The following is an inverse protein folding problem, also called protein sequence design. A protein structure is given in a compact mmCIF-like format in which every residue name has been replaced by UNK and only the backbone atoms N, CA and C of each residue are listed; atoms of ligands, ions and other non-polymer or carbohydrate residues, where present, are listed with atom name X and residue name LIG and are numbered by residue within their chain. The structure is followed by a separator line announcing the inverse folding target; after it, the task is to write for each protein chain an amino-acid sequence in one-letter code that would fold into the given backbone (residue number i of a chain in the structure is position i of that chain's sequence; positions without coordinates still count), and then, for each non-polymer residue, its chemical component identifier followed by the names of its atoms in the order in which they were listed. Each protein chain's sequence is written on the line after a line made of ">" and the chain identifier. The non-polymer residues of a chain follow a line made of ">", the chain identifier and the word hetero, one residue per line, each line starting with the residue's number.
data_IF_744466665037
#
_entry.id   IF_744466665037
#
_cell.length_a   1.000
_cell.length_b   1.000
_cell.length_c   1.000
_cell.angle_alpha   90.00
_cell.angle_beta   90.00
_cell.angle_gamma   90.00
#
_symmetry.space_group_name_H-M   'P 1'
#
loop_
_entity.id
_entity.type
_entity.pdbx_description
1 polymer ?
#
# COMPACT_ATOMS: atom_id res chain seq x y z
N UNK A 1 -7.95 35.95 -13.50
CA UNK A 1 -6.25 35.52 -14.36
C UNK A 1 -6.91 33.41 -14.09
N UNK A 2 -8.00 33.58 -15.21
CA UNK A 2 -7.65 31.84 -14.95
C UNK A 2 -6.65 30.68 -15.05
N UNK A 3 -5.60 31.54 -15.80
CA UNK A 3 -4.37 30.68 -15.99
C UNK A 3 -3.60 30.65 -15.14
N UNK A 4 -3.69 31.56 -14.02
CA UNK A 4 -2.68 31.39 -12.57
C UNK A 4 -3.14 30.39 -11.22
N UNK A 5 -4.60 30.24 -12.12
CA UNK A 5 -5.59 29.33 -10.88
C UNK A 5 -5.56 28.14 -11.76
N UNK A 6 -5.54 27.64 -13.10
CA UNK A 6 -5.00 26.52 -13.48
C UNK A 6 -3.77 25.83 -13.37
N UNK A 7 -2.67 26.70 -13.41
CA UNK A 7 -1.28 26.32 -13.04
C UNK A 7 -0.84 25.98 -11.54
N UNK A 8 -1.69 27.13 -11.05
CA UNK A 8 -1.73 26.31 -9.19
C UNK A 8 -2.38 25.00 -9.08
N UNK A 9 -3.88 24.52 -10.01
CA UNK A 9 -3.88 23.31 -9.87
C UNK A 9 -3.32 22.11 -10.51
N UNK A 10 -2.62 22.45 -11.56
CA UNK A 10 -1.86 21.51 -11.87
C UNK A 10 -0.35 21.00 -10.95
N UNK A 11 0.34 21.63 -10.50
CA UNK A 11 1.29 22.51 -9.16
C UNK A 11 0.77 21.20 -8.38
N UNK A 12 -0.55 21.51 -7.56
CA UNK A 12 -0.97 21.06 -6.65
C UNK A 12 -0.71 19.64 -6.78
N UNK A 13 -1.99 19.18 -7.97
CA UNK A 13 -2.27 17.73 -8.44
C UNK A 13 -0.77 17.02 -8.94
N UNK A 14 0.48 17.34 -9.06
CA UNK A 14 1.82 16.82 -9.17
C UNK A 14 1.72 16.94 -7.74
N UNK A 15 1.96 17.60 -6.92
CA UNK A 15 2.43 17.40 -5.41
C UNK A 15 1.62 16.28 -5.11
N UNK A 16 0.62 16.51 -4.91
CA UNK A 16 -0.52 15.22 -4.55
C UNK A 16 -0.20 13.88 -5.23
N UNK A 17 -0.04 13.46 -6.38
CA UNK A 17 0.40 12.31 -6.87
C UNK A 17 1.88 11.60 -6.51
N UNK A 18 3.02 12.77 -6.25
CA UNK A 18 3.85 12.04 -5.49
C UNK A 18 3.84 11.89 -4.10
N UNK A 19 2.22 12.00 -3.44
CA UNK A 19 2.46 11.76 -2.07
C UNK A 19 2.00 10.01 -1.80
N UNK A 20 2.16 9.54 -0.98
CA UNK A 20 1.32 8.40 -0.51
C UNK A 20 -0.55 8.62 -0.62
N UNK A 21 -0.76 7.43 -1.08
CA UNK A 21 -2.26 7.56 -1.83
C UNK A 21 -3.29 8.22 -0.36
N UNK A 22 -2.96 7.34 0.82
CA UNK A 22 -3.79 7.99 2.07
C UNK A 22 -3.55 9.20 2.61
N UNK A 23 -2.62 9.82 2.41
CA UNK A 23 -1.72 11.14 2.81
C UNK A 23 -2.72 12.06 1.77
N UNK A 24 -2.64 11.97 0.69
CA UNK A 24 -3.77 12.59 -0.47
C UNK A 24 -4.84 12.30 -0.28
N UNK A 25 -5.37 11.29 0.25
CA UNK A 25 -7.07 11.59 0.50
C UNK A 25 -7.39 12.38 1.74
N UNK A 26 -6.79 12.67 2.47
CA UNK A 26 -6.80 13.26 3.72
C UNK A 26 -7.14 14.16 3.74
N UNK A 27 -6.04 15.13 2.60
CA UNK A 27 -5.98 16.45 1.90
C UNK A 27 -7.02 16.65 1.12
N UNK A 28 -7.30 15.49 0.01
CA UNK A 28 -8.78 16.13 -0.09
C UNK A 28 -9.90 15.80 0.00
N UNK A 29 -9.92 15.01 1.09
CA UNK A 29 -11.51 15.22 1.87
C UNK A 29 -11.99 16.68 2.48
N UNK A 30 -10.43 17.47 3.03
CA UNK A 30 -10.81 19.18 3.86
C UNK A 30 -10.88 19.96 2.28
N UNK A 31 -11.10 19.31 1.09
CA UNK A 31 -11.35 20.56 -0.04
C UNK A 31 -13.08 20.51 -0.05
N UNK A 32 -12.67 21.52 -0.92
CA UNK A 32 -14.36 21.47 -1.72
C UNK A 32 -14.48 20.58 -3.15
N UNK A 33 -16.05 19.87 -2.92
CA UNK A 33 -16.15 19.17 -4.12
C UNK A 33 -15.25 19.35 -5.33
N UNK A 34 -15.53 20.68 -5.88
CA UNK A 34 -15.35 21.34 -7.20
C UNK A 34 -13.74 21.03 -7.38
N UNK A 35 -13.15 21.72 -6.11
CA UNK A 35 -11.80 21.18 -6.54
C UNK A 35 -10.88 20.44 -6.07
N UNK A 36 -11.22 19.33 -5.17
CA UNK A 36 -11.05 17.74 -5.47
C UNK A 36 -11.23 17.32 -6.31
N UNK A 37 -12.64 17.79 -7.36
CA UNK A 37 -12.29 16.97 -8.90
C UNK A 37 -11.75 17.53 -9.92
N UNK A 38 -11.40 18.82 -9.56
CA UNK A 38 -10.40 19.14 -10.35
C UNK A 38 -8.93 19.06 -9.99
N UNK A 39 -8.24 18.41 -9.16
CA UNK A 39 -7.27 17.66 -8.30
C UNK A 39 -7.00 16.73 -9.03
N UNK A 40 -8.05 16.11 -8.74
CA UNK A 40 -7.98 14.28 -9.59
C UNK A 40 -8.40 14.30 -10.46
N UNK A 41 -8.97 15.30 -11.53
CA UNK A 41 -8.98 14.96 -12.91
C UNK A 41 -7.69 15.70 -13.83
N UNK A 42 -6.74 16.02 -13.07
CA UNK A 42 -5.42 16.49 -13.27
C UNK A 42 -4.20 15.33 -13.01
N UNK A 43 -4.27 14.50 -12.40
CA UNK A 43 -3.48 13.14 -11.96
C UNK A 43 -3.17 12.44 -13.19
N UNK A 44 -2.35 11.25 -13.16
CA UNK A 44 -1.99 10.30 -13.88
C UNK A 44 -3.01 9.31 -13.44
N UNK A 45 -3.10 8.47 -14.16
CA UNK A 45 -4.60 7.17 -14.08
C UNK A 45 -4.18 6.51 -12.63
N UNK A 46 -2.66 6.14 -12.32
CA UNK A 46 -2.10 5.03 -11.39
C UNK A 46 -2.82 5.81 -10.06
N UNK A 47 -2.57 7.65 -10.06
CA UNK A 47 -2.79 8.14 -8.64
C UNK A 47 -4.27 7.84 -8.83
N UNK A 48 -4.60 8.17 -10.01
CA UNK A 48 -6.28 8.37 -9.58
C UNK A 48 -6.84 7.31 -8.84
N UNK A 49 -6.75 5.94 -9.76
CA UNK A 49 -7.01 4.55 -9.35
C UNK A 49 -6.89 4.53 -7.86
N UNK A 50 -5.62 4.54 -7.61
CA UNK A 50 -5.13 4.39 -5.85
C UNK A 50 -6.06 5.26 -4.73
N UNK A 51 -6.57 6.41 -5.80
CA UNK A 51 -7.58 7.45 -4.60
C UNK A 51 -8.91 6.95 -4.70
N UNK A 52 -9.19 6.80 -5.39
CA UNK A 52 -11.01 6.46 -6.20
C UNK A 52 -10.58 4.67 -5.27
N UNK A 53 -9.78 3.91 -5.17
CA UNK A 53 -9.89 2.53 -4.60
C UNK A 53 -10.15 2.72 -3.06
N UNK A 54 -9.38 4.00 -2.36
CA UNK A 54 -9.35 4.26 -1.03
C UNK A 54 -10.78 5.18 -0.58
N UNK A 55 -11.43 6.00 -1.25
CA UNK A 55 -11.97 6.52 -1.32
C UNK A 55 -13.55 5.71 -1.46
N UNK A 56 -13.17 4.06 -2.10
CA UNK A 56 -14.80 3.32 -2.13
C UNK A 56 -15.13 2.40 -0.94
N UNK A 57 -14.17 2.59 0.19
CA UNK A 57 -13.98 2.61 1.38
C UNK A 57 -14.69 3.58 2.43
N UNK A 58 -15.28 3.22 3.65
CA UNK A 58 -15.60 4.07 4.76
C UNK A 58 -15.08 4.12 5.29
N UNK A 59 -15.46 5.28 6.51
CA UNK A 59 -13.97 6.01 7.40
C UNK A 59 -13.96 4.95 8.36
N UNK A 60 -14.67 4.28 8.49
CA UNK A 60 -14.57 3.28 9.82
C UNK A 60 -14.22 1.57 9.27
N UNK A 61 -13.54 1.58 7.73
CA UNK A 61 -12.99 0.35 7.08
C UNK A 61 -11.93 0.79 7.26
N UNK A 62 -11.05 -0.46 6.85
CA UNK A 62 -9.46 -0.30 6.99
C UNK A 62 -8.59 0.14 6.06
N UNK A 63 -9.90 -0.20 4.44
CA UNK A 63 -9.67 0.18 3.20
C UNK A 63 -9.22 1.46 3.40
N UNK A 64 -10.34 2.58 3.67
CA UNK A 64 -9.88 3.46 3.96
C UNK A 64 -8.54 4.63 4.79
N UNK A 65 -7.87 3.81 4.94
CA UNK A 65 -7.02 4.26 5.90
C UNK A 65 -5.73 3.45 5.36
N UNK A 66 -5.62 2.61 4.40
CA UNK A 66 -4.34 1.97 3.73
C UNK A 66 -4.03 2.52 2.91
N UNK A 67 -2.53 2.35 2.67
CA UNK A 67 -1.29 2.91 1.50
C UNK A 67 -1.43 2.08 1.02
N UNK A 68 -1.41 2.62 -0.78
CA UNK A 68 -0.69 1.68 -1.87
C UNK A 68 0.71 1.53 -1.80
N UNK A 69 1.58 2.06 -1.07
CA UNK A 69 2.95 1.46 -0.76
C UNK A 69 3.57 1.02 -0.01
N UNK A 70 3.61 -0.62 -0.85
CA UNK A 70 4.16 -1.51 -0.91
C UNK A 70 4.63 -2.39 -2.25
N UNK A 71 5.74 -3.55 -1.68
CA UNK A 71 6.16 -4.35 -2.78
C UNK A 71 5.60 -5.55 -2.40
N UNK A 72 5.12 -6.18 -3.72
CA UNK A 72 4.57 -7.53 -4.31
C UNK A 72 5.42 -8.04 -4.74
N UNK A 73 5.32 -9.73 -4.79
CA UNK A 73 6.72 -10.58 -5.55
C UNK A 73 5.95 -12.04 -5.79
N UNK A 74 6.35 -12.71 -6.84
CA UNK A 74 5.69 -14.00 -7.16
C UNK A 74 6.40 -15.12 -6.03
N UNK A 75 5.60 -16.10 -5.90
CA UNK A 75 5.80 -16.96 -4.73
C UNK A 75 6.96 -17.86 -5.64
N UNK A 76 7.05 -18.25 -6.76
CA UNK A 76 7.60 -19.10 -7.92
C UNK A 76 9.09 -18.30 -8.51
N UNK A 77 9.65 -17.72 -8.15
CA UNK A 77 10.82 -16.71 -8.48
C UNK A 77 12.00 -17.23 -7.78
N UNK A 78 13.50 -17.47 -7.67
CA UNK A 78 14.83 -17.78 -7.23
C UNK A 78 14.57 -16.37 -6.22
N UNK A 79 15.76 -16.18 -5.35
CA UNK A 79 16.38 -15.47 -4.16
C UNK A 79 16.58 -14.20 -5.18
N UNK A 80 18.04 -14.83 -6.45
CA UNK A 80 18.32 -13.62 -7.48
C UNK A 80 17.11 -12.80 -7.96
N UNK A 81 15.73 -13.59 -8.14
CA UNK A 81 14.78 -12.97 -9.13
C UNK A 81 14.10 -12.03 -8.12
N UNK A 82 13.48 -12.43 -6.97
CA UNK A 82 12.63 -12.08 -5.87
C UNK A 82 13.91 -10.47 -5.26
N UNK A 83 15.09 -10.44 -5.52
CA UNK A 83 15.89 -9.34 -5.06
C UNK A 83 15.98 -8.52 -6.17
N UNK A 84 15.67 -8.88 -7.86
CA UNK A 84 15.44 -7.70 -8.58
C UNK A 84 13.90 -7.51 -8.78
N UNK A 85 12.97 -8.04 -8.23
CA UNK A 85 11.64 -7.58 -8.06
C UNK A 85 11.93 -6.26 -6.62
N UNK A 86 12.30 -6.78 -5.99
CA UNK A 86 12.23 -5.72 -4.84
C UNK A 86 13.10 -4.54 -5.52
N UNK A 87 14.51 -4.65 -6.24
CA UNK A 87 15.14 -3.51 -6.30
C UNK A 87 14.12 -2.51 -7.57
N UNK A 88 13.65 -3.11 -8.79
CA UNK A 88 12.82 -2.51 -9.47
C UNK A 88 11.48 -1.69 -8.55
N UNK A 89 10.71 -2.47 -7.83
CA UNK A 89 9.68 -1.54 -6.34
C UNK A 89 10.44 -0.58 -5.61
N UNK A 90 11.20 -0.57 -5.02
CA UNK A 90 11.82 -0.11 -4.24
C UNK A 90 11.83 1.80 -4.90
N UNK A 91 12.55 2.15 -6.03
CA UNK A 91 12.60 3.33 -6.43
C UNK A 91 10.95 4.15 -6.60
N UNK A 92 10.15 3.35 -6.35
CA UNK A 92 8.74 3.84 -6.13
C UNK A 92 8.30 3.32 -5.00
N UNK A 93 8.84 2.90 -3.91
CA UNK A 93 8.14 2.78 -2.59
C UNK A 93 9.25 2.66 -1.36
N UNK A 94 8.32 3.19 -0.52
CA UNK A 94 9.98 3.16 0.59
C UNK A 94 9.03 2.54 1.47
N UNK A 95 8.33 1.75 1.56
CA UNK A 95 7.54 0.29 2.73
C UNK A 95 8.40 -0.55 1.96
N UNK A 96 9.83 -1.12 2.36
CA UNK A 96 10.43 -2.22 1.61
C UNK A 96 10.49 -3.12 2.84
N UNK A 97 10.21 -2.26 4.51
CA UNK A 97 10.92 -3.48 5.48
C UNK A 97 10.11 -4.66 5.11
N UNK A 98 9.49 -5.10 4.95
CA UNK A 98 8.12 -6.80 4.85
C UNK A 98 7.98 -6.38 3.44
N UNK A 99 8.42 -7.50 2.75
CA UNK A 99 7.46 -7.96 1.52
C UNK A 99 6.61 -8.55 0.64
N UNK A 100 5.46 -8.33 0.82
CA UNK A 100 4.46 -9.66 0.45
C UNK A 100 4.44 -10.46 -0.90
N UNK A 101 4.17 -11.71 -0.53
CA UNK A 101 4.61 -12.57 -1.85
C UNK A 101 3.03 -12.93 -2.26
N UNK A 102 2.64 -13.39 -3.58
CA UNK A 102 1.37 -13.33 -4.19
C UNK A 102 1.63 -15.11 -4.94
N UNK A 103 0.91 -15.94 -4.87
CA UNK A 103 0.76 -17.08 -5.68
C UNK A 103 0.42 -16.73 -7.33
N UNK A 104 0.37 -18.06 -7.83
CA UNK A 104 -0.14 -17.95 -9.28
C UNK A 104 -1.38 -17.27 -9.79
N UNK A 105 -2.13 -16.95 -8.45
CA UNK A 105 -3.78 -16.80 -9.17
C UNK A 105 -3.67 -14.84 -8.57
N UNK A 106 -2.38 -14.54 -8.45
CA UNK A 106 -2.63 -12.94 -8.01
C UNK A 106 -2.69 -13.11 -6.45
N UNK A 107 -3.15 -13.96 -5.06
CA UNK A 107 -3.74 -14.19 -4.35
C UNK A 107 -2.42 -14.12 -3.13
N UNK A 108 -2.66 -13.27 -2.20
CA UNK A 108 -1.54 -13.18 -1.06
C UNK A 108 -1.02 -14.28 -0.27
N UNK A 109 0.20 -15.20 -0.58
CA UNK A 109 0.71 -16.54 -0.10
C UNK A 109 1.49 -16.10 1.16
N UNK A 110 1.81 -15.13 1.52
CA UNK A 110 2.96 -14.47 2.42
C UNK A 110 3.68 -13.32 2.76
N UNK A 111 4.98 -13.28 3.88
CA UNK A 111 5.82 -12.26 3.38
C UNK A 111 6.70 -12.61 3.67
N UNK A 112 7.75 -11.79 3.11
CA UNK A 112 9.39 -11.82 3.99
C UNK A 112 9.60 -10.65 4.34
N UNK A 113 10.70 -11.03 5.19
CA UNK A 113 11.66 -9.40 5.91
C UNK A 113 12.56 -9.06 4.78
N UNK A 114 12.88 -8.02 5.05
CA UNK A 114 13.82 -7.48 3.98
C UNK A 114 15.20 -8.23 4.40
N UNK A 115 15.65 -8.08 5.61
CA UNK A 115 16.69 -8.83 6.38
C UNK A 115 16.89 -10.06 5.55
N UNK A 116 16.05 -10.76 5.79
CA UNK A 116 15.94 -12.36 5.55
C UNK A 116 16.39 -12.46 3.89
N UNK A 117 15.67 -11.73 2.85
CA UNK A 117 16.33 -11.75 1.45
C UNK A 117 17.47 -11.38 1.57
N UNK A 118 17.72 -10.15 2.13
CA UNK A 118 19.36 -9.57 1.90
C UNK A 118 20.47 -10.52 2.41
N UNK A 119 20.42 -11.21 3.09
CA UNK A 119 21.38 -12.23 4.07
C UNK A 119 20.82 -13.86 3.26
N UNK A 120 19.80 -14.19 2.27
CA UNK A 120 19.64 -15.55 2.10
C UNK A 120 21.27 -15.25 0.83
N UNK A 121 21.11 -16.54 0.64
CA UNK A 121 22.08 -17.37 -0.13
C UNK A 121 21.80 -17.76 -1.48
N UNK A 122 22.21 -17.81 -2.67
CA UNK A 122 21.72 -18.24 -4.01
C UNK A 122 21.11 -19.57 -4.12
N UNK A 123 21.80 -20.32 -2.93
CA UNK A 123 21.39 -21.87 -2.92
C UNK A 123 20.07 -22.47 -2.54
N UNK A 124 19.67 -21.36 -1.33
CA UNK A 124 18.82 -21.25 -1.02
C UNK A 124 16.96 -21.38 -2.04
N UNK A 125 16.02 -21.83 -1.42
CA UNK A 125 14.75 -21.94 -2.24
C UNK A 125 13.96 -20.70 -1.38
N UNK A 126 12.70 -19.77 -2.43
CA UNK A 126 12.91 -18.77 -2.00
C UNK A 126 11.36 -19.21 -0.68
N UNK A 127 10.95 -20.37 -0.99
CA UNK A 127 10.07 -20.90 0.23
C UNK A 127 10.97 -20.58 1.42
N UNK A 128 12.05 -21.04 1.87
CA UNK A 128 12.70 -21.23 3.01
C UNK A 128 12.44 -20.15 3.68
N UNK A 129 12.44 -18.68 3.28
CA UNK A 129 12.25 -17.43 3.77
C UNK A 129 10.91 -16.48 4.04
N UNK A 130 9.96 -17.08 3.39
CA UNK A 130 8.36 -16.93 3.30
C UNK A 130 7.63 -17.29 4.66
N UNK A 131 7.00 -16.04 5.28
CA UNK A 131 6.40 -16.14 6.46
C UNK A 131 4.91 -16.45 5.52
N UNK A 132 4.46 -17.90 5.76
CA UNK A 132 3.31 -18.01 4.96
C UNK A 132 2.12 -18.05 6.23
N UNK A 133 2.24 -17.62 7.49
CA UNK A 133 1.64 -17.38 8.77
C UNK A 133 1.51 -15.88 9.27
N UNK A 134 2.14 -14.72 8.19
CA UNK A 134 2.02 -13.51 8.20
C UNK A 134 0.73 -12.94 8.10
N UNK A 135 0.69 -12.14 9.65
CA UNK A 135 -0.80 -11.76 9.67
C UNK A 135 -1.73 -10.62 8.37
N UNK A 136 -2.86 -10.82 8.11
CA UNK A 136 -3.56 -9.65 7.30
C UNK A 136 -4.32 -9.42 7.79
N UNK A 137 -5.44 -8.33 6.98
CA UNK A 137 -6.99 -7.74 6.82
C UNK A 137 -7.03 -7.83 6.07
N UNK A 138 -9.12 -7.62 5.97
CA UNK A 138 -9.80 -7.32 4.88
C UNK A 138 -9.81 -5.71 4.52
N UNK A 139 -9.69 -5.40 3.37
CA UNK A 139 -9.94 -4.06 3.37
C UNK A 139 -11.63 -3.35 4.11
N UNK A 140 -12.40 -4.13 4.27
CA UNK A 140 -14.02 -4.07 4.39
C UNK A 140 -14.33 -4.72 5.99
N UNK A 141 -13.08 -4.90 6.38
CA UNK A 141 -13.17 -4.90 7.84
C UNK A 141 -13.53 -3.42 8.43
N UNK A 142 -13.75 -3.40 9.65
CA UNK A 142 -13.74 -2.10 10.44
C UNK A 142 -12.11 -2.17 11.37
N UNK A 143 -11.75 -1.07 11.31
CA UNK A 143 -10.55 -0.58 12.06
C UNK A 143 -11.08 -0.58 13.55
N UNK A 144 -12.10 -0.43 14.07
CA UNK A 144 -11.90 -0.65 15.38
C UNK A 144 -11.86 -2.22 16.14
N UNK A 145 -12.61 -2.95 15.17
CA UNK A 145 -12.29 -4.53 15.09
C UNK A 145 -11.19 -5.18 15.24
N UNK A 146 -10.53 -4.52 14.47
CA UNK A 146 -8.84 -4.85 13.97
C UNK A 146 -7.85 -4.13 14.44
N UNK A 147 -7.74 -2.96 15.04
CA UNK A 147 -7.12 -2.29 15.80
C UNK A 147 -6.27 -2.69 16.83
N UNK A 148 -7.23 -3.61 17.78
CA UNK A 148 -6.70 -4.21 19.08
C UNK A 148 -5.83 -5.64 18.89
N UNK A 149 -5.98 -5.93 17.63
CA UNK A 149 -5.52 -7.10 17.27
C UNK A 149 -3.91 -7.06 16.51
N UNK A 150 -4.15 -5.66 16.20
CA UNK A 150 -3.05 -4.78 15.43
C UNK A 150 -1.62 -4.77 16.02
N UNK A 151 -2.41 -4.31 17.28
CA UNK A 151 -1.20 -3.75 18.08
C UNK A 151 -0.72 -4.83 18.90
N UNK A 152 -0.64 -6.05 19.01
CA UNK A 152 -0.41 -7.25 19.34
C UNK A 152 0.67 -7.41 18.67
N UNK A 153 0.64 -7.65 16.81
CA UNK A 153 1.59 -7.44 16.41
C UNK A 153 2.78 -6.67 16.83
N UNK A 154 3.60 -6.84 16.59
CA UNK A 154 5.27 -6.38 16.52
C UNK A 154 5.80 -6.04 15.26
N UNK A 155 4.58 -6.21 13.66
CA UNK A 155 4.97 -5.81 12.07
C UNK A 155 4.92 -4.18 11.64
N UNK A 156 5.88 -4.81 11.10
CA UNK A 156 6.01 -2.53 10.58
C UNK A 156 5.17 -2.14 10.09
N UNK A 157 4.13 -3.30 8.98
CA UNK A 157 3.56 -3.42 8.44
C UNK A 157 2.44 -4.54 7.99
N UNK A 158 1.14 -4.15 7.78
CA UNK A 158 0.35 -5.50 7.10
C UNK A 158 -0.27 -5.52 6.23
N UNK A 159 -0.62 -6.66 5.54
CA UNK A 159 -1.09 -6.50 3.83
C UNK A 159 -2.73 -6.19 4.23
N UNK A 160 -3.48 -5.45 3.31
CA UNK A 160 -4.59 -5.30 3.13
C UNK A 160 -4.84 -5.66 2.12
N UNK A 161 -6.15 -7.28 2.34
CA UNK A 161 -6.53 -8.35 0.80
C UNK A 161 -7.76 -7.63 0.80
N UNK A 162 -8.68 -8.01 -0.41
CA UNK A 162 -9.65 -7.82 -0.89
C UNK A 162 -10.73 -9.14 -0.52
N UNK A 163 -11.76 -9.20 -0.99
CA UNK A 163 -12.45 -10.44 -0.74
C UNK A 163 -12.00 -11.57 -1.63
N UNK A 164 -11.64 -11.39 -2.81
CA UNK A 164 -10.97 -12.20 -3.76
C UNK A 164 -9.65 -12.61 -2.88
N UNK A 165 -9.18 -12.26 -1.64
CA UNK A 165 -7.95 -12.58 -1.30
C UNK A 165 -6.60 -12.15 -1.90
N UNK A 166 -6.87 -10.70 -2.68
CA UNK A 166 -5.61 -10.10 -3.22
C UNK A 166 -5.33 -9.23 -2.48
N UNK A 167 -4.02 -8.44 -2.77
CA UNK A 167 -3.42 -7.65 -2.07
C UNK A 167 -3.59 -6.40 -2.52
N UNK A 168 -4.16 -5.35 -1.49
CA UNK A 168 -4.76 -4.23 -2.16
C UNK A 168 -3.91 -3.03 -1.98
N UNK A 169 -3.81 -3.09 -0.52
CA UNK A 169 -2.63 -2.10 0.62
C UNK A 169 -2.28 -2.82 1.14
N UNK A 170 -1.80 -1.84 2.42
CA UNK A 170 -0.97 -1.84 3.35
C UNK A 170 -1.46 -1.11 4.28
N UNK A 171 -1.28 -1.66 6.01
CA UNK A 171 -1.80 -0.65 6.82
C UNK A 171 -0.22 -0.96 7.66
N UNK A 172 0.30 0.62 7.76
CA UNK A 172 1.80 0.68 8.73
C UNK A 172 1.46 1.23 10.42
N UNK A 173 2.45 0.77 10.86
CA UNK A 173 2.52 0.75 12.73
C UNK A 173 1.77 2.51 12.56
N UNK A 174 2.26 3.58 12.08
CA UNK A 174 2.17 4.73 11.78
C UNK A 174 0.33 5.17 11.79
N UNK A 175 0.05 4.67 10.78
CA UNK A 175 -1.58 4.68 10.46
C UNK A 175 -1.93 3.63 11.84
N UNK A 176 -2.27 2.95 12.09
CA UNK A 176 -2.66 1.63 13.94
C UNK A 176 -2.40 3.17 14.78
N UNK A 177 -1.45 3.96 14.88
CA UNK A 177 -1.31 4.89 16.24
C UNK A 177 -1.66 6.25 15.87
N UNK A 178 -2.28 6.78 14.59
CA UNK A 178 -2.44 7.71 14.47
C UNK A 178 -4.10 7.37 14.39
N UNK A 179 -4.65 6.65 14.12
CA UNK A 179 -6.12 5.70 14.53
C UNK A 179 -6.42 5.84 16.22
N UNK A 180 -6.22 5.74 16.85
CA UNK A 180 -6.27 5.55 18.10
C UNK A 180 -6.71 7.07 19.28
#
# INVERSE_FOLDING_TARGET
>A
APYLHELGLDRAAAVLAEMDADEAVDILENLDPEEKEALIARMDQESKDDIHLIFSYDEEQIGSRMTTNYIVIPNNCTIKQAMRHLISQAEDNDNIDTIYVEDENGRYFGAIELKDLITAREYMKLEDIISTSYPYVYADEKSSDCMEELIDYSEDSIPVLDRNHKIIGAITYEDIAEAI
#
